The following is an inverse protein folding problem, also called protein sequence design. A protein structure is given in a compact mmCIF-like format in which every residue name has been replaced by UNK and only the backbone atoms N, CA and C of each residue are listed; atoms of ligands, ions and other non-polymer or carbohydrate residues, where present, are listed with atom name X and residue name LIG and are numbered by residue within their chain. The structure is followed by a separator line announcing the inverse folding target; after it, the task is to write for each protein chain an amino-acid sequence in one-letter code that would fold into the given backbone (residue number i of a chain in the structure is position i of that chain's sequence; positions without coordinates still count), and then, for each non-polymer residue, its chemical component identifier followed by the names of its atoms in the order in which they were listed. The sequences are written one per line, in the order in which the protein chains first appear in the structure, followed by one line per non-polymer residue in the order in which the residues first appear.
data_IF_864205993836
#
_entry.id   IF_864205993836
#
_cell.length_a   1.000
_cell.length_b   1.000
_cell.length_c   1.000
_cell.angle_alpha   90.00
_cell.angle_beta   90.00
_cell.angle_gamma   90.00
#
_symmetry.space_group_name_H-M   'P 1'
#
loop_
_entity.id
_entity.type
_entity.pdbx_description
1 polymer ?
#
# COMPACT_ATOMS: atom_id res chain seq x y z
N UNK A 1 18.96 13.69 24.97
CA UNK A 1 19.28 14.12 26.30
C UNK A 1 20.63 13.71 26.98
N UNK A 2 21.58 14.52 27.50
CA UNK A 2 23.04 14.03 28.86
C UNK A 2 22.52 14.25 30.05
N UNK A 3 21.77 12.69 30.41
CA UNK A 3 21.96 13.13 32.13
C UNK A 3 22.87 13.32 32.63
N UNK A 4 22.40 13.60 33.67
CA UNK A 4 23.49 14.68 35.11
C UNK A 4 24.61 12.85 34.86
N UNK A 5 24.31 12.00 34.79
CA UNK A 5 25.52 11.01 34.08
C UNK A 5 26.22 10.95 33.08
N UNK A 6 26.06 11.66 32.14
CA UNK A 6 26.94 11.49 30.77
C UNK A 6 25.73 11.43 29.80
N UNK A 7 24.96 10.26 29.92
CA UNK A 7 24.35 9.12 29.10
C UNK A 7 23.20 9.92 28.63
N UNK A 8 23.01 9.30 27.13
CA UNK A 8 22.02 9.61 26.37
C UNK A 8 20.44 9.12 26.96
N UNK A 9 19.72 9.43 26.91
CA UNK A 9 18.33 9.09 27.45
C UNK A 9 17.16 9.09 26.28
N UNK A 10 16.76 7.94 25.39
CA UNK A 10 15.85 8.28 24.33
C UNK A 10 14.74 8.36 24.63
N UNK A 11 13.78 9.33 24.37
CA UNK A 11 12.08 9.41 24.12
C UNK A 11 11.54 8.62 23.51
N UNK A 12 10.31 7.87 23.97
CA UNK A 12 10.30 6.54 23.35
C UNK A 12 8.67 7.21 22.78
N UNK A 13 8.99 8.34 22.00
CA UNK A 13 8.30 8.78 21.08
C UNK A 13 8.52 9.55 19.35
N UNK A 14 7.96 8.67 18.37
CA UNK A 14 8.29 8.59 17.25
C UNK A 14 7.57 9.90 17.10
N UNK A 15 8.63 10.80 16.45
CA UNK A 15 8.02 12.41 15.81
C UNK A 15 7.89 12.46 14.37
N UNK A 16 7.37 12.97 14.04
CA UNK A 16 7.74 13.43 12.42
C UNK A 16 7.98 14.59 11.80
N UNK A 17 9.09 14.85 11.14
CA UNK A 17 9.60 15.68 10.88
C UNK A 17 9.08 16.62 9.23
N UNK A 18 8.30 18.14 10.37
CA UNK A 18 7.52 18.53 9.17
C UNK A 18 8.50 19.57 8.60
N UNK A 19 9.47 19.78 8.89
CA UNK A 19 10.44 20.71 7.71
C UNK A 19 11.77 21.12 8.81
N UNK A 20 12.94 21.26 7.44
CA UNK A 20 14.28 21.22 8.15
C UNK A 20 14.68 21.83 7.05
N UNK A 21 15.91 22.75 8.14
CA UNK A 21 16.90 23.34 7.10
C UNK A 21 18.29 23.60 7.72
N UNK A 22 19.11 24.06 7.62
CA UNK A 22 20.74 23.76 7.87
C UNK A 22 20.76 24.31 9.63
N UNK A 23 19.63 25.50 10.53
CA UNK A 23 19.44 26.05 11.33
C UNK A 23 18.38 25.19 12.65
N UNK A 24 17.68 24.75 11.78
CA UNK A 24 16.38 24.12 12.37
C UNK A 24 15.64 23.35 12.24
N UNK A 25 15.19 22.68 12.81
CA UNK A 25 14.34 21.25 12.50
C UNK A 25 13.23 21.61 13.30
N UNK A 26 11.69 21.22 12.73
CA UNK A 26 10.56 21.45 13.17
C UNK A 26 9.87 20.63 12.88
N UNK A 27 9.61 19.18 13.99
CA UNK A 27 9.09 18.25 14.40
C UNK A 27 7.28 17.97 15.18
N UNK A 28 6.45 17.37 14.54
CA UNK A 28 5.41 17.42 14.94
C UNK A 28 5.55 16.04 16.21
N UNK A 29 5.29 16.27 17.58
CA UNK A 29 5.15 15.04 18.47
C UNK A 29 3.63 14.90 18.82
N UNK A 30 3.45 13.50 18.52
CA UNK A 30 2.27 12.91 19.10
C UNK A 30 1.90 13.26 20.60
N UNK A 31 0.57 14.33 20.78
CA UNK A 31 0.40 14.14 22.26
C UNK A 31 1.22 14.82 23.27
N UNK A 32 0.39 15.65 24.40
CA UNK A 32 0.46 16.63 25.10
C UNK A 32 1.64 15.57 26.25
N UNK A 33 1.36 14.33 26.35
CA UNK A 33 2.22 14.02 26.99
C UNK A 33 3.83 14.57 27.03
N UNK A 34 4.47 13.60 25.91
CA UNK A 34 5.73 13.76 25.04
C UNK A 34 6.45 15.02 25.12
N UNK A 35 5.36 16.11 24.72
CA UNK A 35 5.83 17.30 24.88
C UNK A 35 6.00 17.60 26.16
N UNK A 36 5.59 17.38 27.44
CA UNK A 36 6.10 17.70 28.68
C UNK A 36 7.30 16.99 28.95
N UNK A 37 7.71 15.79 28.44
CA UNK A 37 8.77 15.02 28.56
C UNK A 37 9.82 15.69 27.76
N UNK A 38 9.64 16.27 26.71
CA UNK A 38 11.15 17.33 25.71
C UNK A 38 11.15 18.59 26.50
N UNK A 39 9.87 19.40 26.98
CA UNK A 39 10.76 20.73 28.03
C UNK A 39 10.93 20.65 29.09
N UNK A 40 11.39 19.24 29.33
CA UNK A 40 12.12 18.98 30.73
C UNK A 40 13.39 19.24 30.35
N UNK A 41 13.81 18.36 29.44
CA UNK A 41 14.95 17.88 28.84
C UNK A 41 16.02 19.62 28.59
N UNK A 42 17.12 19.59 29.00
CA UNK A 42 18.46 20.71 29.40
C UNK A 42 18.83 20.35 27.71
N UNK A 43 18.87 19.68 26.97
CA UNK A 43 19.61 19.52 26.04
C UNK A 43 18.73 18.63 24.99
N UNK A 44 18.68 18.84 23.72
CA UNK A 44 17.82 18.31 22.99
C UNK A 44 18.37 17.62 21.72
N UNK A 45 17.92 16.53 21.10
CA UNK A 45 18.88 16.02 20.19
C UNK A 45 17.58 15.40 19.19
N UNK A 46 18.35 14.63 17.92
CA UNK A 46 17.14 14.30 17.27
C UNK A 46 18.13 13.14 16.55
N UNK A 47 16.93 11.95 16.95
CA UNK A 47 17.97 10.49 16.00
C UNK A 47 16.74 10.23 14.82
N UNK A 48 17.15 9.89 13.86
CA UNK A 48 16.32 9.24 12.77
C UNK A 48 15.90 7.84 13.26
N UNK A 49 14.78 7.12 13.17
CA UNK A 49 14.38 6.55 13.15
C UNK A 49 13.93 5.66 12.20
N UNK A 50 14.05 4.16 11.50
CA UNK A 50 13.44 3.62 11.00
C UNK A 50 11.56 3.20 11.64
N UNK A 51 11.22 3.73 10.56
CA UNK A 51 9.59 3.01 10.82
C UNK A 51 9.25 1.88 10.77
N UNK A 52 9.60 1.23 11.46
CA UNK A 52 9.25 -0.58 11.26
C UNK A 52 7.52 -0.99 11.36
N UNK A 53 6.90 0.30 11.24
CA UNK A 53 5.46 0.00 11.62
C UNK A 53 4.99 -0.48 10.15
N UNK A 54 5.44 -0.54 9.26
CA UNK A 54 5.02 -1.07 7.77
C UNK A 54 5.24 -2.78 7.74
N UNK A 55 6.57 -3.03 8.19
CA UNK A 55 7.17 -4.27 8.08
C UNK A 55 6.08 -5.05 8.74
N UNK A 56 5.92 -4.44 10.74
CA UNK A 56 5.70 -5.04 11.67
C UNK A 56 3.76 -5.88 10.78
N UNK A 57 3.30 -4.75 10.36
CA UNK A 57 2.62 -5.00 9.83
C UNK A 57 1.85 -6.41 8.20
N UNK A 58 3.38 -6.42 8.31
CA UNK A 58 3.34 -7.38 6.99
C UNK A 58 3.54 -8.21 7.38
N UNK A 59 4.13 -8.68 8.95
CA UNK A 59 4.14 -10.00 9.67
C UNK A 59 2.92 -10.36 10.00
N UNK A 60 2.38 -9.34 11.00
CA UNK A 60 1.44 -9.59 11.11
C UNK A 60 0.35 -10.46 10.23
N UNK A 61 -0.17 -9.65 8.96
CA UNK A 61 -0.40 -10.43 8.05
C UNK A 61 0.15 -11.68 7.44
N UNK A 62 1.51 -11.79 7.39
CA UNK A 62 2.17 -12.98 7.03
C UNK A 62 1.56 -14.43 8.33
N UNK A 63 1.62 -13.94 9.02
CA UNK A 63 0.76 -14.97 10.58
C UNK A 63 -0.31 -15.26 10.55
N UNK A 64 -1.30 -14.51 9.64
CA UNK A 64 -3.36 -14.51 9.47
C UNK A 64 -2.72 -15.23 8.23
N UNK A 65 -2.60 -15.20 7.62
CA UNK A 65 -1.98 -16.46 5.79
C UNK A 65 -1.62 -17.60 6.40
N UNK A 66 -0.55 -17.86 7.26
CA UNK A 66 0.09 -18.96 7.80
C UNK A 66 -1.20 -19.81 8.27
N UNK A 67 -2.05 -19.17 9.46
CA UNK A 67 -2.57 -19.01 10.54
C UNK A 67 -3.79 -19.95 9.81
N UNK A 68 -4.51 -19.23 8.85
CA UNK A 68 -5.55 -19.66 8.02
C UNK A 68 -5.80 -20.80 7.49
N UNK A 69 -7.47 -21.64 7.95
CA UNK A 69 -7.60 -22.71 7.54
C UNK A 69 -9.02 -22.52 7.24
N UNK A 70 -9.57 -23.00 6.29
CA UNK A 70 -10.98 -23.76 6.07
C UNK A 70 -11.84 -22.12 5.63
N UNK A 71 -10.60 -21.33 5.15
CA UNK A 71 -11.34 -19.86 4.61
C UNK A 71 -11.11 -19.54 3.45
N UNK A 72 -11.30 -18.23 2.87
CA UNK A 72 -11.27 -17.85 1.97
C UNK A 72 -9.37 -17.64 1.78
N UNK A 73 -9.06 -16.91 2.47
CA UNK A 73 -7.33 -16.83 2.94
C UNK A 73 -6.58 -17.74 3.15
N UNK A 74 -7.16 -18.98 3.37
CA UNK A 74 -6.41 -20.47 2.78
C UNK A 74 -6.18 -20.66 1.49
N UNK A 75 -7.56 -20.28 1.00
CA UNK A 75 -7.97 -21.11 -0.40
C UNK A 75 -6.76 -19.91 -1.58
N UNK A 76 -6.56 -18.96 -1.08
CA UNK A 76 -6.00 -17.65 -2.04
C UNK A 76 -4.40 -18.12 -1.59
N UNK A 77 -3.71 -18.28 -0.17
CA UNK A 77 -2.87 -18.91 0.05
C UNK A 77 -2.27 -19.66 -0.98
N UNK A 78 -3.01 -20.93 -0.65
CA UNK A 78 -2.75 -22.25 -1.21
C UNK A 78 -2.91 -22.11 -2.80
N UNK A 79 -3.53 -21.36 -3.45
CA UNK A 79 -3.36 -20.96 -5.27
C UNK A 79 -1.99 -20.35 -5.50
N UNK A 80 -1.76 -19.37 -4.60
CA UNK A 80 -0.42 -18.41 -4.68
C UNK A 80 1.14 -19.28 -4.42
N UNK A 81 0.73 -20.19 -3.61
CA UNK A 81 2.15 -21.30 -3.52
C UNK A 81 1.77 -22.52 -4.39
N UNK A 82 0.41 -22.38 -5.38
CA UNK A 82 0.49 -23.38 -6.79
C UNK A 82 0.29 -24.96 -6.00
N UNK A 83 -0.47 -25.02 -4.78
CA UNK A 83 -1.25 -26.19 -4.68
C UNK A 83 -2.46 -26.48 -4.68
N UNK A 84 -3.18 -25.32 -5.31
CA UNK A 84 -4.16 -25.64 -5.97
C UNK A 84 -4.38 -24.34 -7.12
N UNK A 85 -5.17 -25.01 -8.82
CA UNK A 85 -5.57 -24.31 -9.35
C UNK A 85 -5.98 -22.74 -8.99
N UNK A 86 -5.75 -21.80 -9.36
CA UNK A 86 -7.05 -20.63 -10.05
C UNK A 86 -8.55 -21.19 -10.83
N UNK A 87 -9.12 -20.24 -10.28
CA UNK A 87 -10.70 -20.40 -11.06
C UNK A 87 -10.53 -19.34 -11.76
N UNK A 88 -10.97 -19.64 -13.10
CA UNK A 88 -11.93 -18.31 -13.86
C UNK A 88 -13.36 -18.30 -14.44
N UNK A 89 -13.62 -17.27 -14.82
CA UNK A 89 -15.25 -17.25 -15.67
C UNK A 89 -15.05 -17.05 -16.41
N UNK A 90 -16.13 -18.01 -17.49
CA UNK A 90 -16.19 -17.68 -18.88
C UNK A 90 -16.97 -16.39 -19.29
N UNK A 91 -16.26 -15.56 -19.34
CA UNK A 91 -16.85 -13.91 -20.13
C UNK A 91 -16.76 -14.02 -21.84
N UNK A 92 -17.28 -12.79 -22.18
CA UNK A 92 -17.01 -12.15 -23.45
C UNK A 92 -15.79 -11.57 -23.36
N UNK A 93 -14.84 -11.67 -24.48
CA UNK A 93 -14.18 -10.35 -23.81
C UNK A 93 -14.27 -9.14 -24.47
N UNK A 94 -14.36 -8.36 -23.63
CA UNK A 94 -14.36 -6.56 -24.18
C UNK A 94 -13.17 -6.44 -24.94
N UNK A 95 -13.97 -5.26 -25.62
CA UNK A 95 -12.64 -4.04 -26.77
C UNK A 95 -12.72 -2.98 -26.11
N UNK A 96 -11.15 -2.61 -26.20
CA UNK A 96 -10.55 -1.49 -25.64
C UNK A 96 -10.00 -0.37 -26.89
N UNK A 97 -11.02 0.09 -27.67
CA UNK A 97 -9.68 0.68 -28.72
C UNK A 97 -8.60 1.90 -28.46
N UNK A 98 -8.82 2.22 -27.38
CA UNK A 98 -7.63 2.77 -26.41
C UNK A 98 -6.08 2.14 -25.70
N UNK A 99 -6.39 1.20 -25.78
CA UNK A 99 -5.39 -0.21 -25.42
C UNK A 99 -5.15 -0.81 -27.27
N UNK A 100 -3.77 -1.02 -26.48
CA UNK A 100 -3.06 -1.53 -27.16
C UNK A 100 -3.47 -3.30 -27.01
N UNK A 101 -3.07 -4.12 -28.05
CA UNK A 101 -3.18 -5.83 -27.69
C UNK A 101 -3.04 -6.37 -26.34
N UNK A 102 -1.55 -6.39 -25.61
CA UNK A 102 -1.60 -6.51 -24.40
C UNK A 102 -2.17 -6.41 -23.86
N UNK A 103 -2.05 -5.31 -23.70
CA UNK A 103 -2.98 -4.23 -22.34
C UNK A 103 -4.38 -4.39 -22.76
N UNK A 104 -5.16 -4.78 -23.55
CA UNK A 104 -6.48 -5.38 -23.64
C UNK A 104 -6.92 -6.70 -23.12
N UNK A 105 -5.70 -7.84 -23.31
CA UNK A 105 -5.69 -8.84 -22.94
C UNK A 105 -5.49 -9.07 -21.46
N UNK A 106 -4.74 -8.23 -21.25
CA UNK A 106 -4.50 -8.25 -19.62
C UNK A 106 -5.61 -8.27 -19.37
N UNK A 107 -6.47 -6.51 -19.47
CA UNK A 107 -7.82 -6.23 -18.74
C UNK A 107 -8.62 -7.63 -18.83
N UNK A 108 -9.00 -8.38 -19.95
CA UNK A 108 -9.60 -9.33 -20.51
C UNK A 108 -9.87 -10.47 -19.34
N UNK A 109 -8.08 -10.84 -18.88
CA UNK A 109 -7.36 -11.73 -17.74
C UNK A 109 -8.20 -11.80 -16.63
N UNK A 110 -7.94 -9.91 -16.34
CA UNK A 110 -8.49 -9.51 -14.89
C UNK A 110 -9.92 -9.97 -14.61
N UNK A 111 -10.64 -9.46 -15.56
CA UNK A 111 -12.07 -10.02 -15.72
C UNK A 111 -12.60 -10.91 -15.62
N UNK A 112 -11.68 -12.14 -16.13
CA UNK A 112 -12.05 -13.10 -16.08
C UNK A 112 -11.85 -14.13 -14.98
N UNK A 113 -11.19 -13.71 -14.04
CA UNK A 113 -10.47 -14.23 -12.43
C UNK A 113 -11.24 -14.30 -11.69
N UNK A 114 -11.77 -15.52 -11.05
CA UNK A 114 -12.19 -15.52 -9.65
C UNK A 114 -11.27 -15.50 -8.83
N UNK A 115 -10.07 -15.96 -8.72
CA UNK A 115 -9.24 -15.89 -7.20
C UNK A 115 -8.17 -14.81 -7.56
N UNK A 116 -7.45 -14.79 -8.72
CA UNK A 116 -5.66 -13.97 -9.06
C UNK A 116 -5.69 -14.28 -10.51
N UNK A 117 -5.40 -12.27 -11.02
CA UNK A 117 -4.52 -12.07 -11.76
C UNK A 117 -3.70 -11.68 -11.32
N UNK A 118 -2.50 -12.01 -12.25
CA UNK A 118 -1.17 -11.29 -11.94
C UNK A 118 -0.66 -10.25 -13.29
N UNK A 119 -0.83 -8.61 -13.27
CA UNK A 119 -0.52 -8.29 -14.61
C UNK A 119 0.79 -8.02 -14.05
N UNK A 120 2.00 -8.37 -15.11
CA UNK A 120 3.36 -7.88 -15.54
C UNK A 120 3.94 -7.40 -16.15
N UNK A 121 4.74 -5.94 -16.24
CA UNK A 121 4.87 -5.81 -17.15
C UNK A 121 6.34 -4.89 -16.68
N UNK A 122 7.08 -4.39 -17.41
CA UNK A 122 8.62 -3.33 -17.08
C UNK A 122 7.79 -1.78 -17.16
N UNK A 123 9.02 -1.32 -16.50
CA UNK A 123 9.17 0.46 -16.54
C UNK A 123 8.24 0.22 -17.74
N UNK A 124 6.99 1.85 -18.12
CA UNK A 124 6.86 2.31 -19.30
C UNK A 124 5.96 1.30 -20.32
N UNK A 125 5.20 0.67 -19.66
CA UNK A 125 4.66 -0.64 -20.42
C UNK A 125 3.28 -0.07 -20.31
N UNK A 126 2.84 0.84 -19.45
CA UNK A 126 1.32 1.89 -19.32
C UNK A 126 0.64 0.83 -18.19
N UNK A 127 1.29 -0.22 -17.55
CA UNK A 127 0.81 -0.94 -16.78
C UNK A 127 -0.31 -0.13 -15.58
N UNK A 128 -0.30 1.26 -15.31
CA UNK A 128 -1.16 1.83 -14.73
C UNK A 128 -2.61 1.98 -15.34
N UNK A 129 -2.37 2.67 -16.85
CA UNK A 129 -3.53 2.93 -16.92
C UNK A 129 -4.22 1.44 -17.94
N UNK A 130 -3.45 0.15 -17.81
CA UNK A 130 -4.19 -1.19 -17.76
C UNK A 130 -5.13 -1.13 -16.67
N UNK A 131 -4.09 -0.97 -15.11
CA UNK A 131 -4.88 -0.82 -14.02
C UNK A 131 -6.04 -0.07 -13.82
N UNK A 132 -6.20 1.03 -14.23
CA UNK A 132 -7.20 1.61 -13.76
C UNK A 132 -8.34 1.68 -14.99
N UNK A 133 -8.15 0.69 -16.08
CA UNK A 133 -9.35 -0.11 -17.20
C UNK A 133 -9.84 -0.89 -16.49
N UNK A 134 -8.79 -2.06 -15.90
CA UNK A 134 -9.39 -3.12 -15.07
C UNK A 134 -9.97 -2.71 -13.98
N UNK A 135 -10.24 -1.36 -13.00
CA UNK A 135 -10.87 -1.42 -11.75
C UNK A 135 -11.96 -0.90 -12.24
N UNK A 136 -11.78 0.41 -13.41
CA UNK A 136 -13.06 0.74 -14.01
C UNK A 136 -13.81 -0.26 -14.60
N UNK A 137 -13.89 -1.29 -15.08
CA UNK A 137 -14.59 -2.10 -15.56
C UNK A 137 -15.09 -3.28 -14.79
N UNK A 138 -14.22 -3.46 -13.64
CA UNK A 138 -14.58 -4.42 -12.62
C UNK A 138 -15.92 -3.73 -11.64
N UNK A 139 -15.39 -2.11 -11.32
CA UNK A 139 -16.80 -1.73 -10.66
C UNK A 139 -18.08 -1.66 -11.97
N UNK A 140 -18.30 -1.96 -12.57
CA UNK A 140 -19.37 -1.96 -13.42
C UNK A 140 -19.68 -3.51 -13.28
N UNK A 141 -19.51 -4.29 -12.57
CA UNK A 141 -19.54 -6.28 -12.67
C UNK A 141 -19.60 -6.34 -10.90
N UNK A 142 -18.68 -5.58 -9.94
CA UNK A 142 -18.51 -5.84 -8.29
C UNK A 142 -19.09 -4.54 -7.71
N UNK A 143 -19.71 -5.00 -6.61
CA UNK A 143 -20.44 -3.64 -5.63
C UNK A 143 -19.32 -3.24 -5.14
N UNK A 144 -18.20 -3.13 -5.07
CA UNK A 144 -16.94 -2.90 -4.17
C UNK A 144 -15.60 -3.18 -4.72
N UNK A 145 -14.81 -2.15 -4.76
CA UNK A 145 -13.26 -2.52 -5.22
C UNK A 145 -12.60 -2.13 -4.68
N UNK A 146 -11.65 -2.30 -3.31
CA UNK A 146 -10.44 -2.27 -3.06
C UNK A 146 -9.04 -2.08 -3.86
N UNK A 147 -8.79 -0.70 -3.74
CA UNK A 147 -7.19 -0.95 -4.38
C UNK A 147 -6.20 -0.51 -3.36
N UNK A 148 -4.87 -0.99 -3.43
CA UNK A 148 -3.82 -0.25 -2.41
C UNK A 148 -2.54 -0.13 -3.09
N UNK A 149 -2.24 0.54 -2.75
CA UNK A 149 0.00 0.87 -3.26
C UNK A 149 0.69 0.96 -2.21
N UNK A 150 2.10 0.51 -2.55
CA UNK A 150 2.92 0.67 -1.44
C UNK A 150 3.24 2.47 -1.32
N UNK A 151 2.73 3.46 -2.16
CA UNK A 151 2.89 4.80 -1.55
C UNK A 151 1.30 5.56 -1.43
N UNK A 152 1.30 6.95 -0.84
CA UNK A 152 0.03 7.94 -1.14
C UNK A 152 0.05 7.94 -2.40
N UNK A 153 1.47 8.49 -3.20
CA UNK A 153 1.37 9.40 -4.18
C UNK A 153 0.75 8.32 -5.35
N UNK A 154 1.24 7.20 -5.59
CA UNK A 154 0.86 5.76 -6.13
C UNK A 154 -0.97 5.55 -6.31
N UNK A 155 -1.63 5.68 -5.03
CA UNK A 155 -3.04 5.57 -4.59
C UNK A 155 -3.49 6.48 -4.96
N UNK A 156 -3.00 8.06 -5.13
CA UNK A 156 -3.46 9.40 -5.49
C UNK A 156 -3.62 9.49 -7.24
N UNK A 157 -2.29 8.86 -7.53
CA UNK A 157 -2.25 8.96 -8.87
C UNK A 157 -3.62 8.12 -9.76
N UNK A 158 -3.58 6.84 -8.97
CA UNK A 158 -4.85 5.74 -9.61
C UNK A 158 -6.12 6.47 -9.61
N UNK A 159 -6.32 6.99 -8.44
CA UNK A 159 -7.61 7.75 -7.75
C UNK A 159 -7.86 9.02 -8.93
N UNK A 160 -7.11 10.09 -9.38
CA UNK A 160 -6.86 11.03 -10.02
C UNK A 160 -7.25 10.45 -11.43
N UNK A 161 -7.03 9.23 -12.09
CA UNK A 161 -6.73 8.38 -13.14
C UNK A 161 -8.51 8.30 -13.42
N UNK A 162 -8.94 7.48 -12.36
CA UNK A 162 -10.67 7.16 -11.76
C UNK A 162 -11.28 8.14 -12.14
N UNK A 163 -11.26 9.22 -11.63
CA UNK A 163 -12.22 10.33 -11.74
C UNK A 163 -11.74 10.98 -13.06
N UNK A 164 -10.82 11.30 -13.48
CA UNK A 164 -10.63 11.45 -14.98
C UNK A 164 -11.50 10.46 -15.98
N UNK A 165 -11.69 9.65 -15.36
CA UNK A 165 -12.82 8.52 -16.40
C UNK A 165 -14.12 8.18 -15.98
N UNK A 166 -14.73 9.37 -15.00
CA UNK A 166 -15.71 9.86 -14.35
C UNK A 166 -16.34 8.56 -13.30
N UNK A 167 -15.34 8.42 -12.36
CA UNK A 167 -15.51 7.33 -10.85
C UNK A 167 -15.19 8.42 -10.12
N UNK A 168 -16.71 8.95 -9.36
CA UNK A 168 -16.97 9.78 -8.25
C UNK A 168 -15.65 9.70 -7.01
#
# INVERSE_FOLDING_TARGET
EQGYDGKIHYFNSICTVSYADEERMVVAVPGAGSLLEIQGAERLGVQLYFDETSYRTMFEALEDVIRAKGNRLAELRDILLSKQPSCWRETYPVRFPWLNSTQEAAVNKVLCAKDVAIVHGPPGTGKTTTLVEAIYETLHRENQVLVCAQSNTAVDWIAEKLVDRGVP
#
